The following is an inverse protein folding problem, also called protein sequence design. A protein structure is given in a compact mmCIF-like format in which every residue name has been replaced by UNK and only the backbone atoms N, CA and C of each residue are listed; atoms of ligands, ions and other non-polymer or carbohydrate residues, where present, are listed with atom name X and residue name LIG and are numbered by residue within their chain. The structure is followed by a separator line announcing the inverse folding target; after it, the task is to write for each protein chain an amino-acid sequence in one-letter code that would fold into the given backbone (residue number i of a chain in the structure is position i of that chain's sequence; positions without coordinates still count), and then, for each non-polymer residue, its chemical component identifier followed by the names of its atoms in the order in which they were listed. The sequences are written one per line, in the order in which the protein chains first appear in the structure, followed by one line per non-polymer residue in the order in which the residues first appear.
data_IF_161559728890
#
_entry.id   IF_161559728890
#
_cell.length_a   1.000
_cell.length_b   1.000
_cell.length_c   1.000
_cell.angle_alpha   90.00
_cell.angle_beta   90.00
_cell.angle_gamma   90.00
#
_symmetry.space_group_name_H-M   'P 1'
#
loop_
_entity.id
_entity.type
_entity.pdbx_description
1 polymer ?
#
# COMPACT_ATOMS: atom_id res chain seq x y z
N UNK A 1 17.69 27.71 5.14
CA UNK A 1 17.95 26.97 3.84
C UNK A 1 17.72 25.43 4.40
N UNK A 2 17.06 25.07 4.59
CA UNK A 2 16.89 23.27 4.78
C UNK A 2 18.06 22.85 3.68
N UNK A 3 18.71 22.30 3.99
CA UNK A 3 19.82 21.52 2.95
C UNK A 3 19.58 20.62 2.56
N UNK A 4 19.12 19.90 1.19
CA UNK A 4 19.21 18.52 0.80
C UNK A 4 20.81 18.49 -0.39
N UNK A 5 20.86 17.64 1.05
CA UNK A 5 22.60 17.23 1.11
C UNK A 5 22.10 15.79 1.50
N UNK A 6 23.49 15.32 0.55
CA UNK A 6 23.30 13.85 0.44
C UNK A 6 23.78 12.97 1.50
N UNK A 7 22.67 12.10 2.54
CA UNK A 7 22.62 11.40 2.91
C UNK A 7 22.74 9.59 2.48
N UNK A 8 23.76 9.05 2.43
CA UNK A 8 24.02 8.18 1.62
C UNK A 8 22.85 6.66 2.02
N UNK A 9 22.54 6.52 0.49
CA UNK A 9 20.83 5.73 0.46
C UNK A 9 19.84 6.34 0.99
N UNK A 10 19.45 7.15 -0.13
CA UNK A 10 18.01 8.06 -0.27
C UNK A 10 16.69 6.68 -0.32
N UNK A 11 15.91 6.44 0.42
CA UNK A 11 15.10 5.58 0.08
C UNK A 11 13.23 6.14 -0.34
N UNK A 12 12.87 5.61 -1.37
CA UNK A 12 11.72 6.44 -2.13
C UNK A 12 10.83 7.45 -1.68
N UNK A 13 10.50 7.04 -0.08
CA UNK A 13 9.71 7.66 0.83
C UNK A 13 10.62 9.23 1.43
N UNK A 14 12.09 8.55 1.41
CA UNK A 14 12.67 10.20 1.84
C UNK A 14 12.94 10.90 0.74
N UNK A 15 12.98 10.19 -0.79
CA UNK A 15 13.20 11.50 -1.60
C UNK A 15 11.50 11.78 -2.04
N UNK A 16 10.44 11.07 -1.48
CA UNK A 16 8.56 12.14 -1.73
C UNK A 16 8.83 12.53 -0.27
N UNK A 17 9.26 12.84 0.85
CA UNK A 17 9.00 13.29 2.08
C UNK A 17 10.30 14.84 1.74
N UNK A 18 10.83 14.36 1.30
CA UNK A 18 11.80 15.57 0.29
C UNK A 18 11.35 16.69 -0.37
N UNK A 19 10.77 15.99 -1.61
CA UNK A 19 10.46 16.89 -2.94
C UNK A 19 9.23 17.04 -2.39
N UNK A 20 8.05 16.66 -1.12
CA UNK A 20 6.85 16.71 -0.87
C UNK A 20 7.06 18.30 0.05
N UNK A 21 7.73 18.30 1.22
CA UNK A 21 7.76 19.24 2.14
C UNK A 21 9.04 20.04 2.36
N UNK A 22 10.00 19.85 1.70
CA UNK A 22 11.18 20.42 1.61
C UNK A 22 11.64 20.93 0.12
N UNK A 23 12.30 22.39 0.16
CA UNK A 23 12.82 22.78 -1.07
C UNK A 23 13.80 22.40 -1.78
N UNK A 24 13.69 21.07 -2.49
CA UNK A 24 15.00 20.66 -3.22
C UNK A 24 14.84 21.34 -4.75
N UNK A 25 15.91 22.11 -5.24
CA UNK A 25 15.94 22.23 -6.52
C UNK A 25 15.64 20.26 -7.28
N UNK A 26 14.75 20.84 -8.89
CA UNK A 26 13.75 19.91 -9.31
C UNK A 26 15.06 18.70 -9.68
N UNK A 27 16.61 18.84 -10.62
CA UNK A 27 17.80 18.35 -10.83
C UNK A 27 18.36 17.70 -9.92
N UNK A 28 18.28 17.78 -8.44
CA UNK A 28 18.53 17.76 -7.12
C UNK A 28 17.70 16.11 -7.31
N UNK A 29 16.49 16.51 -7.15
CA UNK A 29 15.37 15.43 -7.20
C UNK A 29 15.38 14.32 -8.22
N UNK A 30 15.76 14.40 -9.56
CA UNK A 30 15.81 13.90 -10.57
C UNK A 30 16.98 13.24 -10.50
N UNK A 31 18.50 13.20 -10.39
CA UNK A 31 19.56 12.70 -9.78
C UNK A 31 19.18 11.77 -8.88
N UNK A 32 18.76 12.15 -7.32
CA UNK A 32 19.06 11.19 -6.30
C UNK A 32 17.60 10.41 -7.06
N UNK A 33 16.22 10.35 -7.68
CA UNK A 33 15.16 9.86 -8.27
C UNK A 33 16.07 8.32 -8.87
N UNK A 34 16.83 9.04 -10.23
CA UNK A 34 17.77 8.48 -10.99
C UNK A 34 18.61 7.71 -10.33
N UNK A 35 18.96 7.95 -9.03
CA UNK A 35 20.08 6.95 -8.23
C UNK A 35 19.03 6.07 -7.65
N UNK A 36 17.93 6.20 -7.16
CA UNK A 36 17.10 5.23 -6.48
C UNK A 36 16.38 4.13 -7.60
N UNK A 37 16.48 4.34 -8.63
CA UNK A 37 16.28 3.62 -10.07
C UNK A 37 17.23 2.38 -9.83
N UNK A 38 18.79 3.14 -10.43
CA UNK A 38 19.53 1.85 -10.00
C UNK A 38 19.87 1.12 -9.36
N UNK A 39 19.84 1.38 -7.91
CA UNK A 39 20.02 0.77 -7.14
C UNK A 39 18.59 -0.83 -6.97
N UNK A 40 17.37 -0.67 -8.21
CA UNK A 40 16.57 -1.24 -8.07
C UNK A 40 16.62 -2.15 -9.14
N UNK A 41 17.56 -2.14 -10.32
CA UNK A 41 18.45 -2.67 -11.09
C UNK A 41 19.49 -3.75 -10.95
N UNK A 42 19.91 -3.72 -9.18
CA UNK A 42 21.25 -4.04 -8.52
C UNK A 42 20.64 -5.80 -8.17
N UNK A 43 20.88 -6.96 -8.62
CA UNK A 43 20.54 -7.60 -8.17
C UNK A 43 20.72 -8.40 -6.96
N UNK A 44 19.92 -7.70 -6.31
CA UNK A 44 19.58 -8.19 -4.66
C UNK A 44 18.36 -7.98 -4.40
N UNK A 45 17.49 -9.03 -4.27
CA UNK A 45 16.38 -9.56 -3.47
C UNK A 45 16.07 -8.77 -2.14
N UNK A 46 15.72 -7.72 -1.97
CA UNK A 46 15.10 -6.71 -0.90
C UNK A 46 14.01 -7.86 -0.27
N UNK A 47 14.92 -8.34 0.37
CA UNK A 47 14.62 -9.57 1.82
C UNK A 47 13.98 -8.49 2.96
N UNK A 48 12.54 -8.19 2.78
CA UNK A 48 12.02 -7.83 4.09
C UNK A 48 12.11 -8.51 5.51
N UNK A 49 12.99 -8.38 6.36
CA UNK A 49 12.68 -9.36 7.33
C UNK A 49 11.45 -9.06 8.64
N UNK A 50 10.86 -9.69 8.99
CA UNK A 50 9.99 -9.24 10.33
C UNK A 50 10.53 -10.86 11.16
N UNK A 51 10.32 -10.72 12.33
CA UNK A 51 10.53 -11.40 13.48
C UNK A 51 9.42 -12.09 13.63
N UNK A 52 9.23 -13.01 13.90
CA UNK A 52 8.22 -14.19 14.05
C UNK A 52 7.70 -13.57 16.15
N UNK A 53 6.88 -13.04 16.78
CA UNK A 53 6.76 -12.48 17.67
C UNK A 53 6.23 -13.84 18.62
N UNK A 54 7.01 -14.39 19.85
CA UNK A 54 6.48 -15.40 20.73
C UNK A 54 5.24 -14.89 21.30
N UNK A 55 4.25 -15.68 22.05
CA UNK A 55 2.97 -15.77 22.48
C UNK A 55 2.49 -14.95 23.98
N UNK A 56 3.90 -14.90 24.45
CA UNK A 56 4.07 -13.72 25.63
C UNK A 56 4.51 -12.06 24.86
N UNK A 57 5.57 -12.07 24.12
CA UNK A 57 5.31 -10.85 23.45
C UNK A 57 4.19 -10.11 22.39
N UNK A 58 3.18 -11.41 22.05
CA UNK A 58 1.59 -10.95 21.23
C UNK A 58 1.00 -10.28 22.64
N UNK A 59 1.10 -11.32 24.26
CA UNK A 59 0.18 -10.39 25.02
C UNK A 59 0.92 -8.94 25.78
N UNK A 60 1.80 -8.75 25.95
CA UNK A 60 2.71 -7.55 25.80
C UNK A 60 2.13 -6.65 25.59
N UNK A 61 2.34 -6.67 24.07
CA UNK A 61 1.79 -5.48 23.17
C UNK A 61 0.22 -5.48 23.57
N UNK A 62 -0.93 -6.56 24.02
CA UNK A 62 -2.05 -6.26 24.13
C UNK A 62 -2.30 -5.97 25.15
N UNK A 63 -1.48 -6.06 26.43
CA UNK A 63 -1.28 -5.27 27.38
C UNK A 63 -1.33 -3.50 27.36
N UNK A 64 -0.18 -3.66 26.55
CA UNK A 64 0.04 -2.35 26.29
C UNK A 64 -0.72 -1.41 25.29
N UNK A 65 -1.29 -1.58 24.64
CA UNK A 65 -2.79 -1.24 24.05
C UNK A 65 -3.77 -1.29 24.00
N UNK A 66 -4.09 -2.04 25.12
CA UNK A 66 -5.56 -1.46 25.89
C UNK A 66 -5.07 -0.26 26.44
N UNK A 67 -4.05 0.27 27.05
CA UNK A 67 -3.97 1.13 28.09
C UNK A 67 -3.55 2.44 27.55
N UNK A 68 -3.13 2.39 26.15
CA UNK A 68 -3.01 3.66 25.39
C UNK A 68 -4.59 4.06 24.39
N UNK A 69 -5.78 5.05 24.95
CA UNK A 69 -6.15 6.28 24.30
C UNK A 69 -5.50 7.02 23.84
N UNK A 70 -6.20 7.48 22.13
CA UNK A 70 -5.89 8.55 21.47
C UNK A 70 -4.60 9.40 20.90
N UNK A 71 -3.82 8.27 21.23
CA UNK A 71 -2.12 9.60 20.70
C UNK A 71 -2.34 9.64 19.31
N UNK A 72 -3.17 8.78 18.66
CA UNK A 72 -3.67 9.15 16.92
C UNK A 72 -4.52 10.29 15.96
N UNK A 73 -4.84 10.76 17.59
CA UNK A 73 -5.72 11.97 17.02
C UNK A 73 -4.98 13.19 17.46
N UNK A 74 -3.73 12.95 18.10
CA UNK A 74 -3.19 14.19 18.19
C UNK A 74 -1.88 14.69 17.24
N UNK A 75 -1.65 13.69 16.09
CA UNK A 75 -0.79 13.88 14.88
C UNK A 75 -0.82 14.96 13.96
N UNK A 76 -2.20 15.27 14.05
CA UNK A 76 -2.19 16.00 12.48
C UNK A 76 -2.67 17.46 12.91
N UNK A 77 -1.47 18.48 13.07
CA UNK A 77 -1.67 19.57 13.23
C UNK A 77 -1.72 20.17 11.92
N UNK A 78 -3.11 20.67 10.92
CA UNK A 78 -2.94 21.16 9.73
C UNK A 78 -2.53 22.51 9.35
N UNK A 79 -2.20 23.47 10.49
CA UNK A 79 -1.83 24.74 10.52
C UNK A 79 0.07 24.51 9.80
N UNK A 80 0.66 23.50 10.34
CA UNK A 80 2.07 22.92 10.60
C UNK A 80 2.49 22.58 9.14
N UNK A 81 1.02 21.40 8.40
CA UNK A 81 1.17 21.00 7.46
C UNK A 81 1.18 22.15 6.23
N UNK A 82 0.42 22.74 6.05
CA UNK A 82 -0.23 24.35 5.65
C UNK A 82 1.33 25.06 5.28
N UNK A 83 1.73 25.22 6.24
CA UNK A 83 2.97 26.22 7.20
C UNK A 83 4.45 25.50 6.18
N UNK A 84 4.44 24.23 6.45
CA UNK A 84 5.65 23.28 5.51
C UNK A 84 5.12 22.93 3.98
N UNK A 85 4.29 23.43 3.85
CA UNK A 85 4.19 23.56 2.02
C UNK A 85 3.77 24.67 1.77
N UNK A 86 3.94 25.49 2.11
CA UNK A 86 3.18 27.06 1.77
C UNK A 86 4.23 27.40 0.15
N UNK A 87 5.41 26.84 0.19
CA UNK A 87 5.89 27.76 -0.74
C UNK A 87 5.19 27.21 -2.34
N UNK A 88 5.97 27.65 -3.37
CA UNK A 88 5.37 27.45 -5.23
C UNK A 88 5.90 26.30 -5.13
N UNK A 89 5.67 25.33 -6.08
CA UNK A 89 5.95 24.18 -6.70
C UNK A 89 7.12 24.46 -7.70
N UNK A 90 8.11 23.53 -7.61
CA UNK A 90 9.13 23.87 -9.13
C UNK A 90 8.33 23.77 -9.91
N UNK A 91 9.03 24.25 -11.01
CA UNK A 91 8.27 23.69 -12.51
C UNK A 91 9.15 22.03 -12.69
N UNK A 92 8.49 21.61 -13.73
CA UNK A 92 8.88 20.24 -14.21
C UNK A 92 10.07 20.53 -15.29
N UNK A 93 11.18 19.56 -14.86
CA UNK A 93 12.58 19.65 -15.83
C UNK A 93 12.20 18.58 -17.26
N UNK A 94 10.83 18.36 -17.59
CA UNK A 94 10.48 17.85 -18.87
C UNK A 94 9.95 18.26 -19.65
N UNK A 95 9.55 19.31 -19.43
CA UNK A 95 8.72 20.56 -20.24
C UNK A 95 7.60 20.32 -20.31
N UNK A 96 6.75 19.46 -19.36
CA UNK A 96 5.02 19.28 -19.53
C UNK A 96 5.14 18.22 -20.55
N UNK A 97 6.49 17.19 -20.95
CA UNK A 97 6.51 15.98 -21.76
C UNK A 97 5.05 14.85 -21.66
N UNK A 98 4.09 14.27 -22.34
CA UNK A 98 3.55 12.96 -21.92
C UNK A 98 4.52 12.17 -21.21
N UNK A 99 3.55 11.33 -20.14
CA UNK A 99 3.97 10.34 -19.87
C UNK A 99 4.85 9.52 -20.36
N UNK A 100 4.29 9.05 -21.49
CA UNK A 100 5.06 7.68 -22.44
C UNK A 100 6.09 8.18 -23.16
N UNK A 101 6.43 9.56 -23.30
CA UNK A 101 7.31 10.00 -23.80
C UNK A 101 8.61 10.02 -22.78
N UNK A 102 8.39 10.61 -21.10
CA UNK A 102 9.14 10.12 -20.66
C UNK A 102 9.63 9.19 -20.18
N UNK A 103 8.32 8.08 -20.13
CA UNK A 103 9.28 6.51 -19.23
C UNK A 103 9.81 5.78 -20.31
N UNK A 104 10.03 6.37 -21.62
CA UNK A 104 10.11 5.78 -23.13
C UNK A 104 11.87 6.01 -23.09
N UNK A 105 11.93 7.04 -21.88
CA UNK A 105 14.02 7.33 -21.40
C UNK A 105 14.17 6.41 -20.19
N UNK A 106 15.57 5.97 -20.31
CA UNK A 106 16.45 4.97 -19.48
C UNK A 106 16.25 5.88 -18.14
N UNK A 107 15.47 5.17 -16.91
CA UNK A 107 16.02 5.48 -15.95
C UNK A 107 15.16 6.78 -15.23
N UNK A 108 14.12 7.31 -16.43
CA UNK A 108 13.38 8.07 -16.34
C UNK A 108 12.04 7.82 -15.04
N UNK A 109 11.96 6.57 -15.40
CA UNK A 109 10.54 6.30 -14.48
C UNK A 109 10.86 5.02 -13.76
N UNK A 110 10.00 4.16 -12.60
CA UNK A 110 10.33 3.09 -11.99
C UNK A 110 10.17 2.14 -13.06
N UNK A 111 11.58 1.37 -13.24
CA UNK A 111 10.95 0.00 -13.34
C UNK A 111 9.60 -0.92 -13.43
N UNK A 112 8.69 -1.80 -14.05
CA UNK A 112 8.08 -2.66 -13.96
C UNK A 112 8.57 -3.88 -13.39
N UNK A 113 7.82 -4.65 -12.29
CA UNK A 113 8.26 -6.02 -11.88
C UNK A 113 9.34 -6.10 -11.12
N UNK A 114 9.49 -5.37 -10.37
CA UNK A 114 10.55 -5.20 -9.44
C UNK A 114 10.14 -6.44 -8.34
N UNK A 115 10.90 -7.98 -8.42
CA UNK A 115 10.54 -8.69 -7.27
C UNK A 115 10.33 -8.48 -5.92
N UNK A 116 9.70 -8.02 -5.17
CA UNK A 116 9.44 -8.07 -3.85
C UNK A 116 8.67 -8.86 -3.14
N UNK A 117 9.25 -9.37 -2.07
CA UNK A 117 8.53 -10.59 -1.46
C UNK A 117 7.49 -10.63 -1.13
N UNK A 118 6.37 -11.33 -1.23
CA UNK A 118 5.09 -11.14 -1.58
C UNK A 118 4.56 -11.28 -0.12
N UNK A 119 3.44 -10.99 0.14
CA UNK A 119 2.67 -11.06 2.12
C UNK A 119 1.20 -11.52 1.15
N UNK A 120 1.12 -12.59 1.53
CA UNK A 120 -0.38 -13.59 0.93
C UNK A 120 -1.29 -14.17 2.15
N UNK A 121 -2.45 -13.93 1.96
CA UNK A 121 -3.59 -14.42 2.92
C UNK A 121 -4.40 -15.75 2.15
N UNK A 122 -4.81 -16.68 2.87
CA UNK A 122 -5.18 -17.91 2.32
C UNK A 122 -6.34 -18.03 3.32
N UNK A 123 -8.11 -18.39 2.30
CA UNK A 123 -8.49 -19.86 3.09
C UNK A 123 -8.72 -20.49 2.73
N UNK A 124 -7.77 -21.77 2.75
CA UNK A 124 -8.06 -22.86 2.11
C UNK A 124 -9.36 -23.62 2.15
N UNK A 125 -10.54 -23.15 2.96
CA UNK A 125 -11.79 -24.22 2.99
C UNK A 125 -12.71 -23.43 1.71
N UNK A 126 -12.03 -22.26 1.47
CA UNK A 126 -12.69 -22.00 0.47
C UNK A 126 -12.45 -21.69 -1.16
N UNK A 127 -10.53 -22.33 -1.24
CA UNK A 127 -9.54 -21.91 -2.01
C UNK A 127 -9.35 -20.36 -2.52
N UNK A 128 -9.37 -19.44 -1.78
CA UNK A 128 -8.78 -18.14 -2.23
C UNK A 128 -7.20 -17.69 -1.45
N UNK A 129 -7.42 -16.93 -2.49
CA UNK A 129 -6.16 -16.32 -1.89
C UNK A 129 -6.12 -15.05 -2.43
N UNK A 130 -5.38 -13.67 -1.23
CA UNK A 130 -5.45 -12.41 -1.28
C UNK A 130 -4.33 -12.22 -1.24
N UNK A 131 -3.76 -11.05 -2.42
CA UNK A 131 -2.48 -10.29 -2.02
C UNK A 131 -2.54 -9.23 -1.07
N UNK A 132 -1.59 -9.43 0.01
CA UNK A 132 -1.78 -8.51 1.02
C UNK A 132 -1.45 -6.92 0.74
N UNK A 133 -1.76 -5.90 0.12
CA UNK A 133 -1.19 -5.25 -0.08
C UNK A 133 -1.46 -3.56 0.40
N UNK A 134 -0.02 -3.45 1.28
CA UNK A 134 0.09 -2.39 1.96
C UNK A 134 -1.18 -0.94 1.62
N UNK A 135 -1.84 -0.52 2.62
CA UNK A 135 -2.83 0.45 1.87
C UNK A 135 -3.47 0.42 0.83
N UNK A 136 -3.84 -0.47 0.81
CA UNK A 136 -5.29 -1.13 0.10
C UNK A 136 -6.10 -2.42 0.60
N UNK A 137 -6.45 -2.10 2.03
CA UNK A 137 -7.04 -2.98 2.82
C UNK A 137 -6.18 -4.08 3.19
N UNK A 138 -5.26 -4.01 3.10
CA UNK A 138 -4.23 -5.38 3.46
C UNK A 138 -4.19 -6.39 4.50
N UNK A 139 -4.81 -5.36 5.88
CA UNK A 139 -5.33 -5.88 7.49
C UNK A 139 -6.35 -6.51 6.87
N UNK A 140 -7.15 -6.15 6.70
CA UNK A 140 -9.21 -5.95 6.45
C UNK A 140 -9.32 -7.13 5.37
N UNK A 141 -8.32 -7.64 4.11
CA UNK A 141 -8.57 -8.70 3.46
C UNK A 141 -7.88 -9.92 4.33
N UNK A 142 -6.63 -9.74 5.19
CA UNK A 142 -6.37 -10.68 5.98
C UNK A 142 -7.00 -11.32 7.17
N UNK A 143 -8.44 -10.12 7.65
CA UNK A 143 -9.25 -10.58 8.37
C UNK A 143 -10.48 -11.22 7.82
N UNK A 144 -10.46 -10.83 6.15
CA UNK A 144 -12.10 -11.62 5.72
C UNK A 144 -11.17 -12.88 5.89
N UNK A 145 -10.58 -12.94 5.32
CA UNK A 145 -10.07 -14.42 4.73
C UNK A 145 -9.53 -15.30 6.09
N UNK A 146 -9.19 -14.55 7.38
CA UNK A 146 -9.37 -15.79 8.38
C UNK A 146 -10.71 -15.82 8.95
N UNK A 147 -11.48 -15.16 8.97
CA UNK A 147 -13.27 -15.03 9.45
C UNK A 147 -13.58 -16.08 8.10
N UNK A 148 -13.20 -16.27 7.10
CA UNK A 148 -14.05 -17.59 6.44
C UNK A 148 -13.46 -18.86 6.06
N UNK A 149 -12.83 -19.06 6.90
CA UNK A 149 -12.00 -20.27 7.40
C UNK A 149 -12.47 -20.40 8.92
N UNK A 150 -12.71 -19.66 9.90
CA UNK A 150 -13.05 -19.72 10.88
C UNK A 150 -13.59 -19.03 11.72
N UNK A 151 -14.92 -18.84 10.91
CA UNK A 151 -16.06 -17.63 11.10
C UNK A 151 -16.84 -17.81 12.49
N UNK A 152 -16.84 -19.20 12.89
CA UNK A 152 -17.21 -19.16 14.52
C UNK A 152 -16.90 -18.83 15.79
N UNK A 153 -15.12 -19.50 15.63
CA UNK A 153 -14.51 -18.96 16.31
C UNK A 153 -13.97 -17.40 16.46
N UNK A 154 -13.81 -16.62 15.29
CA UNK A 154 -13.75 -15.43 14.76
C UNK A 154 -15.16 -14.76 15.59
N UNK A 155 -15.87 -15.30 15.52
CA UNK A 155 -16.91 -14.49 16.05
C UNK A 155 -17.18 -14.74 17.38
N UNK A 156 -17.13 -15.39 18.15
CA UNK A 156 -16.76 -16.00 19.52
C UNK A 156 -16.05 -15.19 20.46
N UNK A 157 -14.56 -15.14 19.96
CA UNK A 157 -13.47 -14.38 20.22
C UNK A 157 -13.35 -13.02 20.15
N UNK A 158 -14.87 -12.26 19.47
CA UNK A 158 -15.46 -11.13 19.71
C UNK A 158 -14.01 -10.33 18.72
N UNK A 159 -13.60 -10.66 17.59
CA UNK A 159 -12.99 -10.50 16.25
C UNK A 159 -13.47 -9.46 15.70
N UNK A 160 -12.72 -8.64 15.01
CA UNK A 160 -13.75 -7.52 14.20
C UNK A 160 -12.82 -7.30 12.97
N UNK A 161 -13.44 -7.28 11.88
CA UNK A 161 -13.24 -6.91 10.36
C UNK A 161 -12.25 -6.21 10.11
N UNK A 162 -12.64 -4.81 10.85
CA UNK A 162 -11.81 -3.06 11.07
C UNK A 162 -11.33 -3.03 11.20
N UNK A 163 -11.22 -3.64 12.56
CA UNK A 163 -10.23 -3.28 13.94
C UNK A 163 -9.01 -4.20 14.16
N UNK A 164 -9.25 -5.15 13.50
CA UNK A 164 -7.69 -5.96 13.98
C UNK A 164 -6.63 -5.39 13.91
N UNK A 165 -5.82 -5.80 14.80
CA UNK A 165 -4.35 -4.84 15.32
C UNK A 165 -3.00 -5.63 14.54
N UNK A 166 -2.40 -5.42 14.11
CA UNK A 166 -1.64 -5.86 12.99
C UNK A 166 -0.59 -6.46 13.83
N UNK A 167 -0.12 -6.37 15.15
CA UNK A 167 0.40 -7.68 15.82
C UNK A 167 0.19 -8.50 16.26
N UNK A 168 -1.45 -8.70 16.79
CA UNK A 168 -1.77 -9.65 17.49
C UNK A 168 -3.50 -10.31 16.37
N UNK A 169 -3.19 -9.91 15.10
CA UNK A 169 -3.80 -10.65 14.18
C UNK A 169 -4.45 -12.37 14.38
N UNK A 170 -5.97 -12.55 14.66
CA UNK A 170 -6.31 -13.72 14.83
C UNK A 170 -5.36 -15.30 14.01
N UNK A 171 -5.28 -14.98 13.06
CA UNK A 171 -4.71 -16.14 12.16
C UNK A 171 -3.33 -15.99 11.87
N UNK A 172 -2.79 -15.01 12.30
CA UNK A 172 -1.56 -14.20 12.23
C UNK A 172 -0.34 -15.38 12.14
N UNK A 173 -0.26 -15.55 10.92
CA UNK A 173 0.83 -16.80 11.33
C UNK A 173 0.64 -18.17 10.72
N UNK A 174 -0.57 -18.03 10.54
CA UNK A 174 -1.33 -19.81 10.03
C UNK A 174 -2.17 -19.78 8.86
N UNK A 175 -2.54 -18.65 8.17
CA UNK A 175 -2.58 -18.34 7.11
C UNK A 175 -1.98 -17.54 5.63
N UNK A 176 -1.06 -17.18 6.69
CA UNK A 176 -0.19 -16.08 5.72
C UNK A 176 1.21 -16.62 5.31
N UNK A 177 1.50 -16.25 4.05
CA UNK A 177 2.75 -16.63 3.67
C UNK A 177 3.64 -15.67 2.64
N UNK A 178 4.77 -15.47 3.04
CA UNK A 178 5.65 -15.32 2.24
C UNK A 178 6.55 -15.26 0.96
N UNK A 179 5.61 -16.49 -0.02
CA UNK A 179 6.16 -16.58 -1.22
C UNK A 179 5.07 -17.26 -1.42
N UNK A 180 4.92 -17.58 -3.22
CA UNK A 180 3.49 -18.30 -3.83
C UNK A 180 4.59 -20.02 -3.40
N UNK A 181 5.92 -20.48 -3.41
CA UNK A 181 6.29 -21.57 -3.56
C UNK A 181 6.09 -22.16 -1.63
N UNK A 182 6.04 -21.00 -0.89
CA UNK A 182 6.17 -22.00 0.26
C UNK A 182 4.88 -21.87 0.75
N UNK A 183 3.34 -20.90 -0.17
CA UNK A 183 2.30 -21.35 0.01
C UNK A 183 1.71 -22.63 -0.39
N UNK A 184 2.58 -22.90 -1.69
CA UNK A 184 2.05 -24.48 -2.35
C UNK A 184 2.22 -25.03 -1.34
N UNK A 185 3.51 -25.51 -1.04
CA UNK A 185 4.30 -26.48 -0.45
C UNK A 185 3.49 -27.11 1.07
N UNK A 186 3.06 -25.61 1.81
CA UNK A 186 2.39 -25.89 3.02
C UNK A 186 1.12 -25.98 3.06
N UNK A 187 0.88 -25.65 1.74
CA UNK A 187 -1.04 -26.02 2.08
C UNK A 187 -1.21 -27.74 0.63
N UNK A 188 0.01 -27.79 0.45
CA UNK A 188 0.16 -29.15 -0.44
C UNK A 188 -0.76 -28.99 -1.94
N UNK A 189 -0.78 -28.29 -2.40
CA UNK A 189 -1.15 -27.46 -3.75
C UNK A 189 -0.23 -27.89 -4.79
N UNK A 190 -0.66 -28.38 -5.83
CA UNK A 190 0.13 -28.71 -7.42
C UNK A 190 -0.13 -27.68 -8.00
N UNK A 191 1.17 -27.61 -9.25
CA UNK A 191 0.50 -26.38 -10.16
C UNK A 191 -0.67 -26.12 -11.15
N UNK A 192 -0.95 -27.60 -11.51
CA UNK A 192 -2.41 -27.90 -11.96
C UNK A 192 -3.41 -27.57 -10.74
N UNK A 193 -3.13 -27.48 -9.62
CA UNK A 193 -4.48 -27.43 -8.73
C UNK A 193 -4.80 -25.71 -8.43
N UNK A 194 -3.48 -24.70 -8.80
CA UNK A 194 -3.44 -23.11 -8.80
C UNK A 194 -4.85 -23.08 -9.50
N UNK A 195 -5.08 -23.31 -10.94
CA UNK A 195 -6.14 -23.07 -11.64
C UNK A 195 -7.47 -23.19 -10.54
N UNK A 196 -7.45 -23.75 -10.01
CA UNK A 196 -8.79 -24.31 -9.09
C UNK A 196 -8.99 -23.04 -8.14
N UNK A 197 -8.08 -21.88 -7.38
CA UNK A 197 -7.58 -21.69 -6.40
C UNK A 197 -8.19 -19.61 -6.97
N UNK A 198 -8.84 -19.09 -6.38
CA UNK A 198 -9.34 -17.65 -7.01
C UNK A 198 -8.42 -16.57 -6.18
N UNK A 199 -7.69 -16.20 -6.98
CA UNK A 199 -6.03 -15.33 -6.46
C UNK A 199 -7.08 -13.99 -6.28
N UNK A 200 -6.88 -13.04 -5.14
CA UNK A 200 -7.32 -11.53 -5.45
C UNK A 200 -6.35 -10.67 -5.21
N UNK A 201 -6.61 -9.51 -5.92
CA UNK A 201 -5.19 -8.69 -5.70
C UNK A 201 -6.47 -7.21 -5.63
N UNK A 202 -6.67 -6.66 -4.56
CA UNK A 202 -7.25 -5.62 -4.48
C UNK A 202 -5.80 -4.25 -5.30
N UNK A 203 -6.76 -3.89 -5.77
CA UNK A 203 -5.83 -2.25 -6.16
C UNK A 203 -6.31 -1.03 -5.85
N UNK A 204 -5.71 0.13 -5.90
CA UNK A 204 -5.99 1.16 -5.27
C UNK A 204 -5.35 2.41 -6.57
N UNK A 205 -6.01 3.34 -6.85
CA UNK A 205 -5.16 4.55 -7.75
C UNK A 205 -3.98 4.60 -7.14
N UNK A 206 -3.59 5.41 -8.00
CA UNK A 206 -1.99 5.32 -7.67
C UNK A 206 -1.64 6.65 -6.29
N UNK A 207 -2.49 7.66 -6.68
CA UNK A 207 -2.64 9.37 -6.07
C UNK A 207 -2.99 8.73 -4.84
N UNK A 208 -3.94 8.21 -4.73
CA UNK A 208 -4.79 7.80 -3.45
C UNK A 208 -4.08 6.94 -2.36
N UNK A 209 -3.36 5.82 -3.04
CA UNK A 209 -2.54 4.58 -1.98
C UNK A 209 -1.59 5.76 -1.81
N UNK A 210 -0.39 6.66 -2.67
CA UNK A 210 0.65 7.24 -2.05
C UNK A 210 0.05 8.16 -1.13
N UNK A 211 -0.90 9.24 -1.30
CA UNK A 211 -1.50 10.18 -0.27
C UNK A 211 -1.55 9.48 1.12
N UNK A 212 -2.25 8.10 1.46
CA UNK A 212 -2.44 7.43 2.51
C UNK A 212 -1.53 6.67 2.74
N UNK A 213 -0.07 6.63 2.16
CA UNK A 213 1.18 5.93 2.81
C UNK A 213 1.85 6.96 3.16
N UNK A 214 2.12 8.48 2.33
CA UNK A 214 2.69 9.22 2.82
C UNK A 214 2.15 10.01 3.92
N UNK A 215 0.95 10.18 4.45
CA UNK A 215 0.63 10.78 5.17
C UNK A 215 0.42 10.27 7.27
N UNK A 216 0.72 8.76 6.24
CA UNK A 216 0.94 7.88 7.58
C UNK A 216 2.31 7.46 8.06
N UNK A 217 3.22 7.66 7.18
CA UNK A 217 4.41 7.92 7.14
C UNK A 217 4.68 9.10 8.04
N UNK A 218 4.98 10.23 6.63
CA UNK A 218 5.52 11.50 6.32
C UNK A 218 4.98 12.19 7.73
N UNK A 219 3.56 12.50 8.10
CA UNK A 219 3.34 13.29 8.56
C UNK A 219 2.48 12.68 9.93
N UNK A 220 2.00 11.51 10.42
CA UNK A 220 1.85 10.88 11.32
C UNK A 220 2.84 10.41 12.29
N UNK A 221 3.99 10.18 11.77
CA UNK A 221 5.32 9.20 12.46
C UNK A 221 4.44 8.35 12.91
N UNK A 222 3.48 7.40 12.53
CA UNK A 222 2.76 5.90 12.92
C UNK A 222 3.74 4.93 13.05
N UNK A 223 4.59 4.66 12.18
CA UNK A 223 5.65 3.74 11.82
C UNK A 223 7.34 4.16 12.29
N UNK A 224 7.92 5.68 12.63
CA UNK A 224 8.95 5.92 13.46
C UNK A 224 9.16 5.85 14.65
N UNK A 225 8.30 5.35 15.35
CA UNK A 225 7.76 4.47 16.54
C UNK A 225 8.21 3.56 17.08
N UNK A 226 9.77 3.02 17.37
CA UNK A 226 10.14 2.41 18.02
C UNK A 226 11.45 1.09 16.95
N UNK A 227 12.08 2.03 16.05
CA UNK A 227 13.37 1.16 16.19
C UNK A 227 14.70 2.16 15.73
N UNK A 228 15.56 2.74 16.44
CA UNK A 228 16.44 4.18 15.47
C UNK A 228 17.52 3.25 15.15
N UNK A 229 16.98 2.45 13.99
CA UNK A 229 18.16 2.04 13.26
C UNK A 229 17.71 2.56 11.49
N UNK A 230 18.20 2.83 10.88
CA UNK A 230 18.20 3.49 9.33
C UNK A 230 18.48 1.88 8.38
N UNK A 231 17.75 1.04 8.46
CA UNK A 231 18.48 0.05 7.59
C UNK A 231 16.51 0.31 6.75
N UNK A 232 16.47 0.35 5.44
CA UNK A 232 15.49 0.25 4.67
C UNK A 232 14.45 -0.59 5.29
N UNK A 233 13.84 -0.21 6.14
CA UNK A 233 12.37 -0.94 7.54
C UNK A 233 11.38 -1.10 5.94
N UNK A 234 10.74 -1.99 6.86
CA UNK A 234 9.25 -2.89 6.07
C UNK A 234 8.45 -1.03 5.67
N UNK A 235 8.85 0.27 5.49
CA UNK A 235 8.05 0.95 5.71
C UNK A 235 7.66 1.79 4.09
N UNK A 236 9.07 1.38 3.47
CA UNK A 236 8.62 2.03 2.14
C UNK A 236 7.93 1.01 1.13
N UNK A 237 7.83 -0.12 1.71
CA UNK A 237 6.69 -1.04 1.14
C UNK A 237 5.31 -0.25 0.92
N UNK A 238 4.95 0.32 1.84
CA UNK A 238 3.41 1.17 2.01
C UNK A 238 3.66 2.26 0.61
N UNK A 239 4.31 2.07 0.04
CA UNK A 239 4.51 3.78 -1.15
C UNK A 239 5.22 2.60 -2.67
N UNK A 240 5.98 1.51 -2.40
CA UNK A 240 6.31 1.04 -3.98
C UNK A 240 4.96 0.83 -4.83
N UNK A 241 5.34 0.49 -6.07
CA UNK A 241 4.47 0.27 -6.80
C UNK A 241 3.52 -1.11 -6.40
N UNK A 242 2.20 -1.52 -6.70
CA UNK A 242 1.53 -2.58 -6.88
C UNK A 242 2.06 -3.71 -7.81
N UNK A 243 2.24 -2.60 -8.83
CA UNK A 243 3.11 -4.07 -9.70
C UNK A 243 4.08 -4.87 -9.88
N UNK A 244 4.64 -4.12 -8.04
CA UNK A 244 6.09 -5.12 -7.93
C UNK A 244 5.47 -6.25 -6.74
N UNK A 245 4.57 -6.48 -6.68
CA UNK A 245 3.83 -7.37 -5.48
C UNK A 245 3.33 -8.58 -6.08
N UNK A 246 3.19 -9.30 -5.13
CA UNK A 246 2.78 -10.95 -5.49
C UNK A 246 2.91 -11.14 -6.93
N UNK A 247 4.50 -11.79 -6.98
CA UNK A 247 4.86 -12.18 -8.35
C UNK A 247 3.77 -12.10 -9.51
N UNK A 248 3.30 -10.79 -9.23
CA UNK A 248 2.53 -10.40 -10.47
C UNK A 248 2.68 -10.49 -11.75
N UNK A 249 4.24 -10.26 -12.60
CA UNK A 249 4.80 -10.89 -13.62
C UNK A 249 4.42 -12.10 -13.79
N UNK A 250 4.73 -13.13 -13.24
CA UNK A 250 4.48 -14.71 -13.73
C UNK A 250 3.44 -15.21 -13.20
N UNK A 251 2.08 -14.54 -12.35
CA UNK A 251 0.93 -14.95 -12.40
C UNK A 251 0.10 -14.19 -12.48
N UNK A 252 -0.11 -13.45 -12.85
CA UNK A 252 -0.97 -12.00 -13.37
C UNK A 252 -2.19 -12.75 -14.21
N UNK A 253 -2.33 -13.27 -14.80
CA UNK A 253 -3.43 -14.48 -15.91
C UNK A 253 -4.13 -15.32 -14.36
N UNK A 254 -3.76 -15.24 -13.18
CA UNK A 254 -4.31 -15.79 -12.12
C UNK A 254 -4.99 -14.34 -11.24
N UNK A 255 -4.80 -13.43 -11.14
CA UNK A 255 -5.35 -12.93 -10.45
C UNK A 255 -6.63 -11.80 -10.93
N UNK A 256 -7.65 -12.35 -10.10
CA UNK A 256 -8.80 -11.06 -10.53
C UNK A 256 -8.61 -9.86 -9.73
N UNK A 257 -8.35 -8.82 -10.03
CA UNK A 257 -8.46 -7.62 -9.81
C UNK A 257 -9.51 -7.16 -9.30
N UNK A 258 -9.41 -6.58 -7.57
CA UNK A 258 -11.20 -5.60 -7.20
C UNK A 258 -10.47 -4.07 -6.80
N UNK A 259 -11.28 -3.50 -7.87
CA UNK A 259 -10.83 -1.81 -7.46
C UNK A 259 -11.32 -1.74 -5.71
N UNK A 260 -10.18 -1.13 -5.24
CA UNK A 260 -10.57 -0.26 -4.24
C UNK A 260 -11.57 1.06 -4.26
N UNK A 261 -11.83 1.36 -3.15
CA UNK A 261 -13.09 2.41 -3.32
C UNK A 261 -13.03 2.98 -1.81
N UNK A 262 -13.02 4.18 -1.69
CA UNK A 262 -13.17 4.96 -0.74
C UNK A 262 -14.85 5.17 0.05
N UNK A 263 -15.79 5.22 -1.32
CA UNK A 263 -17.11 4.31 -0.68
C UNK A 263 -17.39 2.84 -1.47
N UNK A 264 -16.99 2.17 -0.16
CA UNK A 264 -17.40 0.87 -0.24
C UNK A 264 -18.43 -0.26 -0.77
N UNK A 265 -19.78 1.05 -0.70
CA UNK A 265 -21.34 0.73 -1.49
C UNK A 265 -21.19 0.24 -3.48
N UNK A 266 -20.14 0.76 -4.12
CA UNK A 266 -20.10 0.28 -4.96
C UNK A 266 -19.16 -0.74 -5.60
N UNK A 267 -18.17 -0.35 -6.72
CA UNK A 267 -17.85 -1.65 -7.18
C UNK A 267 -16.81 -2.61 -6.37
N UNK A 268 -16.52 -2.39 -5.29
CA UNK A 268 -15.42 -2.88 -4.37
C UNK A 268 -16.49 -4.08 -3.69
N UNK A 269 -17.49 -3.35 -3.18
CA UNK A 269 -18.31 -4.64 -2.87
C UNK A 269 -18.97 -5.58 -3.19
N UNK A 270 -19.45 -5.14 -4.65
CA UNK A 270 -19.72 -5.75 -5.71
C UNK A 270 -18.89 -6.73 -6.32
N UNK A 271 -18.02 -6.55 -6.67
CA UNK A 271 -16.67 -7.00 -7.56
C UNK A 271 -16.31 -8.37 -5.91
N UNK A 272 -16.29 -7.94 -4.74
CA UNK A 272 -15.74 -8.64 -3.65
C UNK A 272 -16.89 -9.67 -3.46
N UNK A 273 -18.02 -9.16 -3.33
CA UNK A 273 -19.17 -10.61 -3.22
C UNK A 273 -19.18 -11.73 -4.20
N UNK A 274 -19.48 -10.93 -5.78
CA UNK A 274 -19.07 -11.90 -6.88
C UNK A 274 -18.02 -12.78 -6.72
N UNK A 275 -16.71 -12.72 -6.22
CA UNK A 275 -15.39 -13.30 -5.82
C UNK A 275 -15.48 -14.54 -5.16
N UNK A 276 -16.69 -14.14 -3.64
CA UNK A 276 -16.90 -14.94 -2.41
C UNK A 276 -17.95 -16.05 -3.30
N UNK A 277 -18.86 -15.32 -3.96
CA UNK A 277 -19.94 -16.44 -4.38
C UNK A 277 -19.21 -17.18 -5.59
N UNK A 278 -18.04 -17.30 -6.50
CA UNK A 278 -18.01 -18.24 -7.27
C UNK A 278 -16.99 -19.06 -6.71
N UNK A 279 -16.85 -18.89 -4.96
CA UNK A 279 -16.03 -19.77 -4.15
C UNK A 279 -17.18 -20.36 -2.96
N UNK A 280 -17.85 -20.46 -3.32
CA UNK A 280 -19.25 -20.99 -2.13
C UNK A 280 -18.98 -20.43 -1.09
N UNK A 281 -18.74 -19.28 -0.67
CA UNK A 281 -19.00 -18.48 0.55
C UNK A 281 -20.30 -18.11 1.07
N UNK A 282 -21.26 -18.40 2.02
CA UNK A 282 -22.33 -18.37 2.20
C UNK A 282 -22.81 -17.00 2.21
N UNK A 283 -24.17 -17.11 1.36
CA UNK A 283 -24.44 -15.25 2.00
C UNK A 283 -24.48 -14.69 3.44
N UNK A 284 -24.55 -15.62 3.82
CA UNK A 284 -24.94 -15.18 5.44
C UNK A 284 -23.04 -15.12 5.78
N UNK A 285 -22.19 -15.37 5.21
CA UNK A 285 -20.67 -14.60 5.23
C UNK A 285 -20.59 -13.18 4.99
N UNK A 286 -20.93 -13.42 3.72
CA UNK A 286 -21.14 -12.27 2.49
C UNK A 286 -21.58 -11.74 3.44
N UNK A 287 -22.98 -11.22 3.52
CA UNK A 287 -23.37 -10.14 4.30
C UNK A 287 -22.93 -9.62 5.51
N UNK A 288 -22.52 -10.60 6.64
CA UNK A 288 -21.65 -10.04 7.39
C UNK A 288 -20.20 -9.47 7.42
N UNK A 289 -19.39 -9.89 6.42
CA UNK A 289 -18.14 -8.82 5.93
C UNK A 289 -18.99 -8.21 5.04
N UNK A 290 -19.93 -7.27 4.33
CA UNK A 290 -20.59 -6.33 3.56
C UNK A 290 -20.92 -5.42 4.34
N UNK A 291 -21.84 -5.76 5.82
CA UNK A 291 -22.07 -4.74 6.65
C UNK A 291 -21.21 -4.66 7.67
N UNK A 292 -20.15 -5.56 7.65
CA UNK A 292 -18.70 -4.79 8.43
C UNK A 292 -17.93 -3.72 8.09
N UNK A 293 -17.84 -4.20 6.43
CA UNK A 293 -17.39 -2.88 5.90
C UNK A 293 -18.19 -2.12 5.58
N UNK A 294 -19.27 -1.64 5.77
CA UNK A 294 -20.23 -0.71 5.20
C UNK A 294 -20.10 0.11 7.15
N UNK A 295 -20.36 -0.61 8.02
CA UNK A 295 -20.19 0.20 9.43
C UNK A 295 -18.96 0.57 9.65
N UNK A 296 -18.15 1.66 8.87
CA UNK A 296 -16.77 2.39 8.91
C UNK A 296 -16.07 2.32 8.36
N UNK A 297 -14.52 2.65 9.09
CA UNK A 297 -12.79 2.71 8.14
C UNK A 297 -12.16 2.52 9.28
N UNK A 298 -11.04 1.82 8.97
CA UNK A 298 -10.07 1.24 9.90
C UNK A 298 -9.45 2.89 10.71
N UNK A 299 -8.77 2.39 11.62
CA UNK A 299 -8.53 3.40 12.97
C UNK A 299 -7.29 4.05 12.28
N UNK A 300 -6.52 3.80 10.61
CA UNK A 300 -5.69 4.17 10.20
C UNK A 300 -5.99 5.35 8.91
N UNK A 301 -7.42 5.10 8.55
CA UNK A 301 -7.81 5.85 7.47
C UNK A 301 -7.66 7.27 7.70
N UNK A 302 -6.82 7.87 6.27
CA UNK A 302 -6.57 9.34 6.29
C UNK A 302 -7.48 9.66 5.28
N UNK A 303 -8.58 9.05 4.60
CA UNK A 303 -9.26 9.46 3.43
C UNK A 303 -10.72 11.22 3.71
N UNK A 304 -10.80 10.81 5.08
CA UNK A 304 -11.27 12.22 5.57
C UNK A 304 -10.47 13.26 6.02
N UNK A 305 -9.34 13.11 6.53
CA UNK A 305 -8.86 14.25 6.94
C UNK A 305 -8.59 15.44 6.29
N UNK A 306 -8.59 17.06 7.32
CA UNK A 306 -8.25 17.68 5.76
C UNK A 306 -6.99 18.11 5.48
N UNK A 307 -5.63 17.47 6.36
CA UNK A 307 -4.28 17.21 5.65
C UNK A 307 -4.61 16.39 4.64
N UNK A 308 -5.09 15.52 4.18
CA UNK A 308 -5.50 14.89 2.70
C UNK A 308 -6.07 15.19 1.91
N UNK A 309 -6.70 16.08 1.94
CA UNK A 309 -7.29 17.20 1.20
C UNK A 309 -6.70 18.06 0.32
N UNK A 310 -6.04 18.93 1.49
CA UNK A 310 -5.01 19.94 1.20
C UNK A 310 -3.73 19.41 -0.20
N UNK A 311 -3.39 18.03 0.94
CA UNK A 311 -2.20 17.87 -0.28
C UNK A 311 -2.73 17.02 -1.19
N UNK A 312 -3.69 16.40 -1.38
CA UNK A 312 -4.54 15.86 -2.67
C UNK A 312 -4.43 17.15 -3.76
N UNK A 313 -5.11 18.25 -3.20
CA UNK A 313 -4.76 19.18 -3.66
C UNK A 313 -4.17 19.98 -4.35
N UNK A 314 -2.96 20.11 -3.73
CA UNK A 314 -1.57 20.70 -4.10
C UNK A 314 -0.98 19.70 -5.52
N UNK A 315 -0.94 18.35 -4.70
CA UNK A 315 -0.35 17.36 -5.45
C UNK A 315 -1.15 17.38 -7.13
N UNK A 316 -2.42 17.14 -6.72
CA UNK A 316 -3.20 17.46 -8.18
C UNK A 316 -3.03 18.57 -9.17
N UNK A 317 -2.46 19.88 -8.54
CA UNK A 317 -2.97 21.71 -9.06
C UNK A 317 -1.18 21.62 -9.49
N UNK A 318 -0.02 20.85 -9.37
CA UNK A 318 1.20 21.28 -9.29
C UNK A 318 1.65 19.85 -10.06
N UNK A 319 1.60 20.50 -11.56
CA UNK A 319 2.14 19.79 -12.92
C UNK A 319 3.69 18.57 -12.86
N UNK A 320 4.63 19.14 -11.76
CA UNK A 320 6.06 19.02 -11.09
C UNK A 320 5.19 17.68 -10.02
N UNK A 321 4.59 17.85 -9.24
CA UNK A 321 4.52 16.46 -8.36
C UNK A 321 3.37 15.68 -9.03
N UNK A 322 2.35 15.85 -9.67
CA UNK A 322 1.81 14.92 -10.34
C UNK A 322 2.83 13.92 -11.52
N UNK A 323 4.11 15.05 -12.16
CA UNK A 323 4.81 14.24 -12.71
C UNK A 323 5.65 13.16 -12.27
N UNK A 324 6.33 13.20 -11.06
CA UNK A 324 6.71 12.80 -9.74
C UNK A 324 5.99 11.37 -9.62
N UNK A 325 4.75 11.54 -9.21
CA UNK A 325 3.70 10.51 -9.16
C UNK A 325 3.48 9.82 -10.33
N UNK A 326 3.52 10.17 -11.69
CA UNK A 326 3.19 9.39 -12.53
C UNK A 326 4.84 8.71 -12.64
N UNK A 327 5.66 9.37 -12.84
CA UNK A 327 7.24 8.53 -12.73
C UNK A 327 7.31 7.64 -11.63
N UNK A 328 6.40 7.64 -10.85
CA UNK A 328 6.65 6.57 -9.78
C UNK A 328 6.10 5.14 -10.27
N UNK A 329 4.84 5.44 -10.88
CA UNK A 329 3.50 4.66 -10.93
C UNK A 329 3.09 4.51 -11.94
N UNK A 330 3.76 4.62 -12.82
CA UNK A 330 3.94 4.68 -14.69
C UNK A 330 3.24 3.19 -15.23
N UNK A 331 3.45 2.01 -14.16
CA UNK A 331 3.40 0.59 -14.85
C UNK A 331 2.06 0.00 -14.10
N UNK A 332 2.14 1.17 -12.72
CA UNK A 332 0.85 0.86 -12.01
C UNK A 332 -0.54 0.96 -12.82
N UNK A 333 -0.28 2.18 -13.71
CA UNK A 333 -1.43 2.78 -14.34
C UNK A 333 -1.97 1.66 -15.75
N UNK A 334 -0.40 1.53 -16.05
CA UNK A 334 -0.34 0.47 -17.14
C UNK A 334 -1.64 -1.15 -17.13
N UNK A 335 -0.61 -1.68 -16.31
CA UNK A 335 -0.79 -2.99 -15.61
C UNK A 335 -1.87 -3.24 -14.82
N UNK A 336 -2.30 -1.83 -14.37
CA UNK A 336 -3.78 -2.00 -13.31
C UNK A 336 -5.01 -1.30 -13.97
N UNK A 337 -4.86 -0.72 -14.77
CA UNK A 337 -5.73 -0.17 -16.06
C UNK A 337 -6.41 0.81 -15.25
N UNK A 338 -5.19 1.74 -14.49
CA UNK A 338 -5.84 3.18 -13.67
C UNK A 338 -5.47 4.77 -15.43
N UNK A 339 -6.59 5.25 -15.48
CA UNK A 339 -6.27 6.42 -16.41
C UNK A 339 -4.98 7.12 -15.85
N UNK A 340 -3.88 7.67 -16.89
CA UNK A 340 -3.21 8.25 -16.37
C UNK A 340 -3.13 10.10 -16.31
N UNK A 341 -3.09 10.82 -15.44
CA UNK A 341 -2.96 11.51 -15.38
C UNK A 341 -2.70 12.90 -15.97
N UNK A 342 -2.83 13.44 -16.63
CA UNK A 342 -2.49 14.18 -17.59
C UNK A 342 -2.19 15.59 -17.16
N UNK A 343 -1.23 15.70 -16.46
CA UNK A 343 -0.10 16.97 -16.21
C UNK A 343 0.55 17.96 -17.14
N UNK A 344 0.41 17.69 -18.35
CA UNK A 344 0.79 18.95 -19.41
C UNK A 344 0.18 19.89 -19.46
N UNK A 345 -1.52 19.90 -18.63
CA UNK A 345 -2.52 20.63 -18.87
C UNK A 345 -2.66 21.49 -17.46
N UNK A 346 -2.26 20.79 -16.30
CA UNK A 346 -1.71 21.46 -15.16
C UNK A 346 -1.53 22.83 -14.90
N UNK A 347 -0.66 23.31 -15.67
CA UNK A 347 0.01 25.06 -15.90
C UNK A 347 -0.19 26.16 -16.51
N UNK A 348 -1.31 25.84 -17.64
CA UNK A 348 -1.47 26.99 -18.92
C UNK A 348 -2.62 27.59 -18.24
N UNK A 349 -2.33 28.38 -17.22
CA UNK A 349 -3.40 29.14 -16.89
C UNK A 349 -2.57 30.33 -16.67
#
# INVERSE_FOLDING_TARGET
MRRCGPPAALSLLLLFCLAVQLFCPPQLVDDDFRQIIKSFNEPETVTVSYKRKTMFEKFIAEEFYREKPTRARALEDIRKVVQYNSDRTPESIYEYRAAHEICAQEDACLPPFVDIAPLLATSPKKKIMACLVQKTMSTVLSSILCYLDQPEEFVLAKRSILREHPRIRFCAGDNEFRSMEKMRKSLKITARQLNAWKFLLLTRDPVDRFLSGFIDQCIRGLQFVQTGDPEVTGVDIHIYPQNWRCDLKRYHSYYTFIRYSNKPQGTLLRDLAAAFRDRNVSESSIRYITKSLLSGRTKHSTVTSATRKFLEHRLKTSPYLMELIVRLFYYDYIHLNYPIPDYTQLGTF
#
